data_IF_983135202228
#
_entry.id   IF_983135202228
#
_cell.length_a   1.000
_cell.length_b   1.000
_cell.length_c   1.000
_cell.angle_alpha   90.00
_cell.angle_beta   90.00
_cell.angle_gamma   90.00
#
_symmetry.space_group_name_H-M   'P 1'
#
loop_
_entity.id
_entity.type
_entity.pdbx_description
1 polymer ?
#
# COMPACT_ATOMS: atom_id res chain seq x y z
N UNK A 1 16.08 -10.89 17.25
CA UNK A 1 14.65 -12.17 17.32
C UNK A 1 13.90 -10.90 16.40
N UNK A 2 12.69 -11.72 15.27
CA UNK A 2 12.13 -10.91 14.96
C UNK A 2 10.81 -10.54 15.35
N UNK A 3 10.71 -9.36 15.44
CA UNK A 3 9.60 -8.52 16.00
C UNK A 3 7.53 -9.05 15.24
N UNK A 4 6.94 -9.17 16.36
CA UNK A 4 5.86 -9.90 15.25
C UNK A 4 5.25 -8.54 15.09
N UNK A 5 4.45 -8.46 14.08
CA UNK A 5 3.16 -7.15 13.94
C UNK A 5 2.46 -7.14 14.98
N UNK A 6 2.37 -6.46 16.18
CA UNK A 6 1.60 -6.69 17.16
C UNK A 6 -0.62 -6.32 17.21
N UNK A 7 -0.51 -5.37 16.30
CA UNK A 7 -1.96 -4.89 15.90
C UNK A 7 -2.42 -6.52 15.07
N UNK A 8 -1.67 -6.61 14.13
CA UNK A 8 -2.62 -8.24 13.79
C UNK A 8 -2.20 -9.07 14.62
N UNK A 9 -1.43 -9.78 15.24
CA UNK A 9 -1.10 -10.49 16.18
C UNK A 9 -2.75 -10.40 17.28
N UNK A 10 -2.63 -8.91 17.85
CA UNK A 10 -4.05 -8.60 18.40
C UNK A 10 -5.52 -8.69 17.55
N UNK A 11 -5.49 -8.73 17.08
CA UNK A 11 -6.61 -9.05 15.69
C UNK A 11 -7.05 -10.29 15.55
N UNK A 12 -5.84 -10.77 15.56
CA UNK A 12 -6.23 -12.39 14.94
C UNK A 12 -6.46 -13.44 16.56
N UNK A 13 -5.90 -12.76 17.30
CA UNK A 13 -6.81 -13.40 18.76
C UNK A 13 -7.91 -12.69 19.40
N UNK A 14 -8.49 -11.82 18.53
CA UNK A 14 -9.73 -11.17 19.26
C UNK A 14 -10.57 -11.13 18.12
N UNK A 15 -10.70 -10.71 17.39
CA UNK A 15 -11.40 -10.73 15.84
C UNK A 15 -12.78 -11.29 16.09
N UNK A 16 -12.67 -12.55 16.33
CA UNK A 16 -13.81 -13.57 16.50
C UNK A 16 -14.58 -13.85 17.51
N UNK A 17 -14.31 -13.31 18.50
CA UNK A 17 -14.07 -13.88 19.66
C UNK A 17 -15.22 -12.28 20.50
N UNK A 18 -15.36 -11.54 19.76
CA UNK A 18 -15.89 -10.27 20.06
C UNK A 18 -17.51 -10.03 19.50
N UNK A 19 -18.25 -9.61 20.12
CA UNK A 19 -19.98 -9.30 19.91
C UNK A 19 -20.10 -8.58 19.10
N UNK A 20 -19.30 -7.29 19.00
CA UNK A 20 -18.80 -6.16 18.38
C UNK A 20 -17.18 -5.92 17.68
N UNK A 21 -17.23 -5.76 16.40
CA UNK A 21 -15.78 -5.43 16.29
C UNK A 21 -16.19 -4.11 15.49
N UNK A 22 -15.25 -3.00 16.63
CA UNK A 22 -15.25 -1.80 15.96
C UNK A 22 -13.80 -1.73 15.66
N UNK A 23 -12.86 -2.65 15.63
CA UNK A 23 -11.21 -2.50 15.45
C UNK A 23 -10.97 -2.82 13.80
N UNK A 24 -12.00 -3.64 12.60
CA UNK A 24 -12.00 -3.40 11.28
C UNK A 24 -12.04 -2.18 11.05
N UNK A 25 -11.17 -2.10 9.99
CA UNK A 25 -11.06 -0.18 8.93
C UNK A 25 -11.71 -0.67 7.37
N UNK A 26 -11.70 -2.12 7.54
CA UNK A 26 -12.80 -2.46 5.99
C UNK A 26 -14.14 -2.11 5.81
N UNK A 27 -14.51 -2.17 4.70
CA UNK A 27 -16.16 -2.19 4.34
C UNK A 27 -16.41 -3.51 4.51
N UNK A 28 -17.51 -3.76 4.65
CA UNK A 28 -18.37 -4.83 4.94
C UNK A 28 -18.11 -5.69 3.76
N UNK A 29 -17.26 -7.43 3.89
CA UNK A 29 -16.76 -8.21 3.01
C UNK A 29 -18.11 -8.49 2.02
N UNK A 30 -17.78 -8.33 0.85
CA UNK A 30 -18.66 -9.22 0.07
C UNK A 30 -18.78 -10.90 0.11
N UNK A 31 -19.94 -11.56 -0.01
CA UNK A 31 -19.81 -13.25 -0.40
C UNK A 31 -19.88 -13.64 -2.38
N UNK A 32 -18.93 -14.55 -1.98
CA UNK A 32 -18.92 -15.02 -3.30
C UNK A 32 -20.15 -14.87 -4.83
N UNK A 33 -21.37 -14.93 -3.75
CA UNK A 33 -22.75 -14.72 -4.62
C UNK A 33 -23.22 -13.10 -4.74
N UNK A 34 -22.84 -12.35 -4.40
CA UNK A 34 -23.21 -11.03 -4.36
C UNK A 34 -21.93 -10.18 -5.08
N UNK A 35 -20.55 -10.84 -5.29
CA UNK A 35 -19.37 -10.56 -6.48
C UNK A 35 -19.95 -11.01 -7.58
N UNK A 36 -20.20 -12.26 -7.54
CA UNK A 36 -20.73 -13.16 -9.19
C UNK A 36 -21.71 -12.55 -9.84
N UNK A 37 -22.71 -11.42 -9.20
CA UNK A 37 -23.70 -10.90 -9.63
C UNK A 37 -23.75 -9.54 -10.10
N UNK A 38 -22.61 -8.95 -8.91
CA UNK A 38 -22.26 -7.65 -9.47
C UNK A 38 -21.04 -7.62 -10.92
N UNK A 39 -20.23 -8.38 -10.85
CA UNK A 39 -20.06 -9.10 -11.58
C UNK A 39 -20.12 -9.61 -13.22
N UNK A 40 -21.41 -9.77 -12.98
CA UNK A 40 -21.96 -10.75 -14.18
C UNK A 40 -21.13 -11.71 -14.80
N UNK A 41 -20.62 -12.65 -13.66
CA UNK A 41 -20.12 -13.80 -14.06
C UNK A 41 -20.74 -14.85 -14.46
N UNK A 42 -20.07 -15.03 -15.58
CA UNK A 42 -20.51 -16.94 -16.08
C UNK A 42 -19.82 -17.81 -15.23
N UNK A 43 -20.98 -18.26 -13.80
CA UNK A 43 -20.60 -19.22 -13.45
C UNK A 43 -19.68 -20.31 -13.98
N UNK A 44 -20.73 -21.00 -15.12
CA UNK A 44 -19.93 -22.58 -15.62
C UNK A 44 -18.75 -22.32 -16.45
N UNK A 45 -18.41 -20.96 -16.79
CA UNK A 45 -17.31 -20.73 -17.43
C UNK A 45 -16.44 -20.90 -16.50
N UNK A 46 -16.50 -19.85 -15.36
CA UNK A 46 -15.66 -19.78 -14.51
C UNK A 46 -15.15 -21.46 -13.59
N UNK A 47 -16.49 -22.32 -13.72
CA UNK A 47 -15.89 -23.79 -12.74
C UNK A 47 -14.89 -24.70 -14.14
N UNK A 48 -15.06 -24.55 -15.11
CA UNK A 48 -14.67 -24.88 -15.78
C UNK A 48 -13.13 -24.30 -16.29
N UNK A 49 -12.40 -23.32 -15.53
CA UNK A 49 -11.00 -22.71 -15.64
C UNK A 49 -10.28 -23.69 -15.08
N UNK A 50 -9.26 -24.20 -15.55
CA UNK A 50 -8.01 -24.60 -14.90
C UNK A 50 -7.62 -24.20 -14.07
N UNK A 51 -6.95 -24.69 -12.85
CA UNK A 51 -6.55 -24.70 -11.62
C UNK A 51 -4.82 -24.93 -11.97
N UNK A 52 -3.97 -24.02 -12.60
CA UNK A 52 -3.10 -24.00 -13.40
C UNK A 52 -1.90 -23.07 -12.86
N UNK A 53 -0.45 -22.97 -12.99
CA UNK A 53 0.12 -21.87 -12.89
C UNK A 53 -0.08 -20.81 -13.59
N UNK A 54 -0.94 -19.20 -12.82
CA UNK A 54 -0.36 -18.17 -13.77
C UNK A 54 0.94 -17.79 -13.76
N UNK A 55 1.38 -16.92 -14.60
CA UNK A 55 2.50 -16.08 -14.75
C UNK A 55 3.15 -15.47 -13.18
N UNK A 56 4.15 -15.48 -12.84
CA UNK A 56 4.78 -15.21 -11.47
C UNK A 56 4.64 -13.87 -11.10
N UNK A 57 4.35 -12.92 -12.11
CA UNK A 57 3.94 -11.32 -11.45
C UNK A 57 2.33 -11.12 -11.85
N UNK A 58 1.49 -12.40 -12.18
CA UNK A 58 0.42 -12.16 -12.15
C UNK A 58 -0.31 -12.41 -13.65
N UNK A 59 -1.51 -12.78 -13.86
CA UNK A 59 -1.63 -12.68 -15.28
C UNK A 59 -2.03 -11.29 -15.92
N UNK A 60 -1.65 -11.76 -17.12
CA UNK A 60 -1.22 -10.41 -18.64
C UNK A 60 -2.97 -9.43 -18.23
N UNK A 61 -4.25 -10.07 -18.67
CA UNK A 61 -4.96 -9.44 -18.14
C UNK A 61 -5.75 -8.66 -17.35
N UNK A 62 -5.14 -9.46 -16.32
CA UNK A 62 -5.79 -8.75 -14.68
C UNK A 62 -4.45 -7.68 -14.90
N UNK A 63 -3.25 -7.46 -14.86
CA UNK A 63 -2.27 -6.65 -15.12
C UNK A 63 -2.46 -5.50 -15.75
N UNK A 64 -2.67 -5.80 -17.15
CA UNK A 64 -3.47 -4.19 -17.76
C UNK A 64 -4.39 -4.34 -17.27
N UNK A 65 -5.63 -4.70 -16.59
CA UNK A 65 -7.09 -3.89 -15.93
C UNK A 65 -6.01 -3.05 -14.77
N UNK A 66 -5.41 -3.37 -13.63
CA UNK A 66 -4.57 -3.02 -13.15
C UNK A 66 -3.97 -1.41 -13.70
N UNK A 67 -3.55 -1.85 -14.66
CA UNK A 67 -2.53 -0.63 -15.08
C UNK A 67 -3.43 0.25 -15.26
N UNK A 68 -4.91 0.34 -15.96
CA UNK A 68 -5.65 1.00 -16.65
C UNK A 68 -6.14 2.18 -15.22
N UNK A 69 -5.90 1.62 -14.37
CA UNK A 69 -6.35 2.45 -12.97
C UNK A 69 -5.38 3.66 -12.88
N UNK A 70 -4.26 3.51 -13.73
CA UNK A 70 -2.97 4.74 -13.52
C UNK A 70 -2.51 5.09 -14.30
N UNK A 71 -2.55 6.24 -14.74
CA UNK A 71 -2.07 7.20 -16.22
C UNK A 71 -0.70 6.70 -16.53
N UNK A 72 -0.56 6.23 -17.86
CA UNK A 72 0.39 6.03 -18.41
C UNK A 72 1.04 4.77 -17.83
N UNK A 73 0.28 4.10 -17.33
CA UNK A 73 1.18 2.59 -16.67
C UNK A 73 0.90 1.53 -17.65
N UNK A 74 1.12 0.38 -18.35
CA UNK A 74 1.20 -0.25 -18.60
C UNK A 74 1.30 -2.15 -17.45
N UNK A 75 1.17 -2.95 -18.24
CA UNK A 75 1.17 -4.15 -17.54
C UNK A 75 2.40 -4.62 -17.35
N UNK A 76 3.53 -3.81 -17.74
CA UNK A 76 4.89 -4.05 -17.29
C UNK A 76 5.39 -3.38 -15.92
N UNK A 77 4.89 -2.18 -15.75
CA UNK A 77 4.67 -1.82 -14.49
C UNK A 77 3.70 -2.02 -13.28
N UNK A 78 3.09 -3.59 -13.29
CA UNK A 78 2.20 -3.86 -12.19
C UNK A 78 2.99 -4.92 -12.20
N UNK A 79 2.86 -5.76 -10.68
CA UNK A 79 2.96 -6.93 -10.01
C UNK A 79 1.90 -7.34 -9.21
N UNK A 80 0.96 -8.16 -9.38
CA UNK A 80 0.10 -9.32 -8.29
C UNK A 80 0.36 -9.79 -7.34
N UNK A 81 0.18 -9.49 -5.91
CA UNK A 81 0.50 -9.72 -5.18
C UNK A 81 -0.17 -10.29 -4.00
N UNK A 82 -0.34 -11.21 -3.03
CA UNK A 82 -0.94 -12.34 -1.90
C UNK A 82 -1.48 -10.80 -1.23
N UNK A 83 -1.89 -10.29 -1.48
CA UNK A 83 -2.48 -8.53 -0.38
C UNK A 83 -1.38 -7.31 -0.42
N UNK A 84 -1.46 -6.39 -0.06
CA UNK A 84 -0.62 -5.32 0.08
C UNK A 84 0.45 -5.72 0.64
N UNK A 85 -0.11 -6.92 1.77
CA UNK A 85 1.40 -7.38 2.55
C UNK A 85 2.03 -8.19 1.93
N UNK A 86 2.20 -8.73 0.89
CA UNK A 86 3.61 -9.34 0.03
C UNK A 86 3.99 -8.10 -0.67
N UNK A 87 3.67 -7.41 -0.72
CA UNK A 87 3.94 -5.94 -1.76
C UNK A 87 4.85 -4.72 -0.60
N UNK A 88 4.29 -5.07 0.21
CA UNK A 88 5.56 -4.20 1.45
C UNK A 88 6.41 -5.28 1.34
N UNK A 89 6.63 -6.30 1.96
CA UNK A 89 7.50 -7.00 2.05
C UNK A 89 8.58 -7.32 0.95
N UNK A 90 8.01 -7.51 -0.38
CA UNK A 90 8.69 -7.08 -1.20
C UNK A 90 9.10 -5.99 -1.35
N UNK A 91 9.24 -4.54 -1.28
CA UNK A 91 9.96 -3.32 -1.48
C UNK A 91 10.60 -3.39 -0.11
N UNK A 92 10.34 -3.73 0.79
CA UNK A 92 11.38 -3.76 1.56
C UNK A 92 12.60 -4.53 1.60
N UNK A 93 12.33 -6.03 1.39
CA UNK A 93 13.81 -6.92 0.60
C UNK A 93 14.38 -6.62 -0.87
N UNK A 94 13.97 -5.84 -1.46
CA UNK A 94 14.29 -5.75 -2.69
C UNK A 94 14.52 -4.28 -2.73
N UNK A 95 14.75 -2.85 -1.73
CA UNK A 95 14.95 -1.40 -1.71
C UNK A 95 16.12 -1.59 -1.48
N UNK A 96 15.71 -1.72 0.12
CA UNK A 96 16.62 -1.61 1.12
C UNK A 96 18.18 -2.22 1.38
N UNK A 97 19.27 -1.56 1.53
CA UNK A 97 20.38 -2.28 1.37
C UNK A 97 21.36 -1.65 2.77
N UNK A 98 22.20 -2.30 3.36
CA UNK A 98 23.28 -2.15 4.30
C UNK A 98 23.24 -0.81 3.91
N UNK A 99 23.15 0.09 5.63
CA UNK A 99 23.32 1.53 5.51
C UNK A 99 22.55 2.63 5.18
N UNK A 100 21.30 1.97 4.41
CA UNK A 100 20.11 2.97 3.97
C UNK A 100 19.29 2.83 5.04
N UNK A 101 18.33 3.79 4.77
CA UNK A 101 17.28 4.59 6.29
C UNK A 101 15.94 4.27 5.20
N UNK A 102 15.22 4.52 6.46
CA UNK A 102 13.62 4.45 5.63
C UNK A 102 12.99 5.77 6.86
N UNK A 103 12.09 6.27 6.35
CA UNK A 103 11.30 7.86 6.70
C UNK A 103 9.83 6.72 7.00
N UNK A 104 9.06 6.85 8.08
CA UNK A 104 7.70 6.40 8.57
C UNK A 104 6.88 7.54 8.93
N UNK A 105 5.58 8.20 8.40
CA UNK A 105 4.76 8.96 9.55
C UNK A 105 4.20 7.72 10.31
N UNK A 106 3.93 8.55 11.49
CA UNK A 106 3.32 8.45 12.98
C UNK A 106 1.76 9.13 13.55
N UNK A 107 1.11 8.18 13.55
CA UNK A 107 0.70 7.14 13.25
C UNK A 107 0.13 6.50 12.23
N UNK A 108 0.77 5.65 11.49
CA UNK A 108 0.26 4.72 10.31
C UNK A 108 0.30 3.37 10.72
N UNK A 109 -0.27 2.53 9.36
CA UNK A 109 0.03 1.36 9.11
C UNK A 109 1.33 0.40 9.19
N UNK A 110 1.91 -0.12 10.18
CA UNK A 110 3.36 -0.61 10.54
C UNK A 110 4.24 -1.42 9.67
N UNK A 111 3.19 -2.20 9.00
CA UNK A 111 3.86 -3.06 8.14
C UNK A 111 5.15 -3.30 7.25
N UNK A 112 5.62 -2.13 6.41
CA UNK A 112 6.73 -2.14 5.75
C UNK A 112 7.66 -1.61 6.64
N UNK A 113 7.25 -0.63 7.74
CA UNK A 113 8.68 -0.17 8.09
C UNK A 113 8.48 -1.48 9.41
N UNK A 114 7.68 -2.56 10.06
CA UNK A 114 8.22 -3.39 10.84
C UNK A 114 8.88 -4.44 9.68
N UNK A 115 8.89 -5.05 8.50
CA UNK A 115 9.78 -5.67 7.61
C UNK A 115 11.00 -5.07 7.41
N UNK A 116 11.16 -3.43 7.71
CA UNK A 116 12.96 -3.14 7.48
C UNK A 116 13.44 -3.30 8.98
N UNK A 117 12.59 -2.61 9.62
CA UNK A 117 13.20 -3.43 11.32
C UNK A 117 13.78 -4.65 11.39
N UNK A 118 12.76 -5.54 11.06
CA UNK A 118 13.49 -7.11 10.88
C UNK A 118 14.36 -7.90 10.23
N UNK A 119 14.34 -6.81 9.12
CA UNK A 119 15.57 -7.28 8.01
C UNK A 119 16.57 -6.40 8.75
N UNK A 120 17.07 -5.38 9.78
CA UNK A 120 17.72 -4.63 10.54
C UNK A 120 18.57 -3.05 10.21
N UNK A 121 17.31 -2.90 9.13
CA UNK A 121 17.30 -1.51 8.85
C UNK A 121 16.92 -0.20 9.60
N UNK A 122 17.57 0.90 9.56
CA UNK A 122 17.20 2.28 10.43
C UNK A 122 15.86 2.61 9.97
N UNK A 123 14.75 2.70 11.02
CA UNK A 123 13.69 2.84 10.52
C UNK A 123 13.63 4.71 11.57
N UNK A 124 13.38 5.96 10.84
CA UNK A 124 13.34 7.05 11.31
C UNK A 124 11.55 7.41 11.10
N UNK A 125 10.92 8.43 12.00
CA UNK A 125 9.64 8.44 12.53
C UNK A 125 9.79 9.87 12.51
N UNK A 126 8.27 10.56 11.50
CA UNK A 126 8.10 11.90 11.11
C UNK A 126 6.66 12.25 12.19
N UNK A 127 6.23 12.61 12.65
CA UNK A 127 4.85 12.71 14.10
C UNK A 127 4.23 13.50 12.93
N UNK A 128 3.24 12.77 12.83
CA UNK A 128 1.42 13.76 12.55
C UNK A 128 1.11 14.81 13.80
N UNK A 129 0.62 15.69 13.39
CA UNK A 129 0.01 16.45 14.73
C UNK A 129 -1.50 16.42 14.72
N UNK A 130 -1.94 16.02 16.07
CA UNK A 130 -3.26 15.97 15.78
C UNK A 130 -3.84 16.75 16.32
N UNK A 131 -3.65 18.33 16.75
CA UNK A 131 -3.80 19.13 17.11
C UNK A 131 -3.73 19.89 15.94
N UNK A 132 -3.02 19.55 14.58
CA UNK A 132 -3.00 20.33 13.14
C UNK A 132 -3.99 19.22 12.22
N UNK A 133 -4.71 18.36 13.02
CA UNK A 133 -5.73 17.54 12.29
C UNK A 133 -4.66 16.27 11.31
N UNK A 134 -3.68 15.79 11.92
CA UNK A 134 -3.11 15.06 11.72
C UNK A 134 -2.14 15.41 10.29
N UNK A 135 -1.82 17.59 10.18
CA UNK A 135 -0.73 17.31 9.13
C UNK A 135 0.40 16.91 9.47
N UNK A 136 1.35 16.96 8.14
CA UNK A 136 3.03 16.26 8.25
C UNK A 136 3.35 17.37 8.53
N UNK A 137 4.46 16.73 9.66
CA UNK A 137 5.99 17.67 9.90
C UNK A 137 6.56 17.65 8.63
N UNK A 138 6.75 18.62 7.62
CA UNK A 138 7.18 18.84 6.48
C UNK A 138 9.17 19.32 7.09
N UNK A 139 8.79 20.06 7.94
CA UNK A 139 10.27 20.46 8.90
C UNK A 139 10.80 19.71 9.34
N UNK A 140 9.91 18.65 9.68
CA UNK A 140 10.72 17.11 10.45
C UNK A 140 11.03 16.50 9.20
N UNK A 141 10.33 16.12 8.43
CA UNK A 141 10.89 15.20 7.31
C UNK A 141 11.94 15.81 6.47
N UNK A 142 12.11 17.04 6.31
CA UNK A 142 13.39 17.71 5.63
C UNK A 142 14.67 17.04 6.97
N UNK A 143 14.20 17.25 8.39
CA UNK A 143 15.64 16.87 9.01
C UNK A 143 16.10 15.87 8.96
N UNK A 144 14.76 14.66 8.90
CA UNK A 144 15.16 13.30 8.74
C UNK A 144 15.69 12.74 7.72
N UNK A 145 15.49 13.17 6.62
CA UNK A 145 16.15 12.66 5.24
C UNK A 145 17.22 13.09 5.34
N UNK A 146 17.95 12.42 4.70
CA UNK A 146 19.26 12.14 4.23
C UNK A 146 19.99 11.44 3.04
N UNK A 147 21.47 11.41 2.60
CA UNK A 147 21.72 11.06 1.73
C UNK A 147 21.77 9.53 1.34
N UNK A 148 21.31 8.43 2.72
CA UNK A 148 20.69 7.22 3.04
C UNK A 148 19.87 6.74 3.04
N UNK A 149 18.96 7.93 3.29
CA UNK A 149 17.43 7.67 3.15
C UNK A 149 17.05 7.07 1.58
N UNK A 150 16.31 5.83 1.93
CA UNK A 150 15.99 4.70 0.55
C UNK A 150 14.62 5.12 0.44
N UNK A 151 13.86 5.00 1.57
CA UNK A 151 12.47 5.39 1.47
C UNK A 151 12.12 5.77 2.38
N UNK A 152 10.61 6.99 1.50
CA UNK A 152 9.45 7.44 2.35
C UNK A 152 8.69 6.94 2.11
N UNK A 153 7.84 5.92 3.42
CA UNK A 153 6.78 5.50 3.27
C UNK A 153 5.61 6.44 3.63
N UNK A 154 4.40 6.46 2.77
CA UNK A 154 3.33 7.14 3.60
C UNK A 154 2.22 6.35 2.96
N UNK A 155 1.21 6.22 3.60
CA UNK A 155 -0.27 5.54 3.30
C UNK A 155 -0.84 6.86 3.53
N UNK A 156 -1.87 6.78 1.89
CA UNK A 156 -2.97 7.78 1.98
C UNK A 156 -3.98 7.09 1.00
N UNK A 157 -5.34 7.28 1.63
CA UNK A 157 -5.76 8.03 2.89
C UNK A 157 -4.86 7.29 4.17
N UNK A 158 -4.78 8.14 5.12
CA UNK A 158 -3.75 7.39 6.19
C UNK A 158 -4.63 6.16 7.23
N UNK A 159 -3.90 5.47 7.78
CA UNK A 159 -5.02 4.75 8.30
C UNK A 159 -3.95 4.88 9.90
N UNK A 160 -4.18 5.49 11.06
CA UNK A 160 -5.77 5.38 11.11
C UNK A 160 -6.72 6.48 11.53
N UNK A 161 -6.11 7.68 10.80
CA UNK A 161 -6.51 8.92 11.01
C UNK A 161 -7.19 9.18 9.99
N UNK A 162 -7.16 8.43 9.15
CA UNK A 162 -8.15 8.88 8.00
C UNK A 162 -8.27 10.01 6.98
N UNK A 163 -6.70 10.84 7.29
CA UNK A 163 -6.08 12.37 7.09
C UNK A 163 -5.71 11.81 5.14
N UNK A 164 -6.20 12.89 4.12
CA UNK A 164 -6.00 12.64 2.83
C UNK A 164 -4.80 13.57 2.88
N UNK A 165 -3.89 13.75 2.07
CA UNK A 165 -2.90 14.38 2.22
C UNK A 165 -3.09 15.46 1.02
N UNK A 166 -2.94 17.15 1.32
CA UNK A 166 -2.96 18.11 0.72
C UNK A 166 -1.90 18.30 -0.78
N UNK A 167 -2.13 19.06 -1.86
CA UNK A 167 -0.85 19.45 -2.63
C UNK A 167 0.38 19.99 -2.01
N UNK A 168 0.39 20.45 -0.81
CA UNK A 168 1.38 20.89 -0.13
C UNK A 168 2.41 19.82 0.45
N UNK A 169 1.32 19.11 1.25
CA UNK A 169 1.71 17.90 1.76
C UNK A 169 2.94 16.67 0.86
N UNK A 170 1.89 16.37 -0.11
CA UNK A 170 2.68 15.82 -1.45
C UNK A 170 3.76 16.11 -2.00
N UNK A 171 3.76 17.58 -2.54
CA UNK A 171 5.09 18.30 -3.46
C UNK A 171 5.99 18.38 -2.00
N UNK A 172 5.89 18.04 -0.84
CA UNK A 172 6.89 18.53 0.28
C UNK A 172 7.69 16.71 0.15
N UNK A 173 6.74 15.85 0.47
CA UNK A 173 7.60 14.64 0.15
C UNK A 173 8.21 14.09 -1.00
N UNK A 174 7.54 14.71 -2.13
CA UNK A 174 8.33 14.65 -3.86
C UNK A 174 9.40 15.40 -3.49
N UNK A 175 9.78 16.34 -3.14
CA UNK A 175 10.80 17.41 -3.01
C UNK A 175 11.61 16.82 -1.86
N UNK A 176 11.22 16.23 -0.70
CA UNK A 176 12.42 15.74 0.12
C UNK A 176 12.85 14.40 -0.96
N UNK A 177 12.04 13.81 -1.47
CA UNK A 177 12.53 12.16 -1.63
C UNK A 177 13.27 12.76 -3.58
N UNK A 178 13.21 13.29 -4.06
CA UNK A 178 13.98 13.34 -5.12
C UNK A 178 15.26 14.29 -4.98
N UNK A 179 15.22 15.15 -3.62
CA UNK A 179 16.40 15.87 -3.69
C UNK A 179 17.69 14.68 -3.09
N UNK A 180 16.99 13.77 -2.80
CA UNK A 180 18.41 12.37 -2.07
C UNK A 180 18.38 11.23 -3.33
N UNK A 181 17.42 11.36 -3.87
CA UNK A 181 16.95 10.05 -4.88
C UNK A 181 16.13 8.63 -4.18
N UNK A 182 15.76 9.19 -2.77
CA UNK A 182 15.26 8.08 -2.35
C UNK A 182 13.62 7.94 -3.37
N UNK A 183 13.01 6.76 -2.63
CA UNK A 183 11.58 5.73 -3.28
C UNK A 183 10.71 6.68 -2.38
N UNK A 184 9.54 7.14 -2.62
CA UNK A 184 8.08 7.35 -2.20
C UNK A 184 7.61 5.96 -2.15
N UNK A 185 7.22 5.25 -1.34
CA UNK A 185 6.36 4.41 -1.03
C UNK A 185 4.80 4.65 -0.69
N UNK A 186 3.74 4.86 -1.39
CA UNK A 186 2.52 5.15 -1.05
C UNK A 186 1.64 3.37 -1.21
N UNK A 187 1.45 3.60 0.06
CA UNK A 187 0.15 2.31 0.26
C UNK A 187 -1.33 3.14 0.48
N UNK A 188 -1.68 3.09 -1.15
CA UNK A 188 -3.36 3.53 -1.50
C UNK A 188 -4.16 2.67 -1.07
N UNK A 189 -4.33 1.50 -0.74
CA UNK A 189 -4.91 0.93 -0.03
C UNK A 189 -6.13 1.12 0.35
N UNK A 190 -6.51 2.77 0.77
CA UNK A 190 -7.82 3.09 1.32
C UNK A 190 -8.36 4.53 -0.13
N UNK A 191 -7.85 4.25 -0.99
CA UNK A 191 -8.37 5.07 -2.11
C UNK A 191 -9.55 4.54 -2.54
N UNK A 192 -10.74 5.18 -2.58
CA UNK A 192 -12.08 4.94 -2.98
C UNK A 192 -13.20 4.82 -1.81
N UNK A 193 -11.86 4.90 -0.76
CA UNK A 193 -13.07 4.75 0.51
C UNK A 193 -13.13 6.43 1.25
N UNK A 194 -13.24 7.43 0.26
CA UNK A 194 -13.56 8.66 1.34
C UNK A 194 -15.17 8.89 1.27
N UNK A 195 -14.87 9.69 2.58
CA UNK A 195 -16.29 10.04 2.75
C UNK A 195 -17.28 11.03 2.39
N UNK A 196 -15.90 12.42 1.76
CA UNK A 196 -16.38 13.61 1.62
C UNK A 196 -16.36 13.93 -0.23
N UNK A 197 -15.83 12.54 -1.40
CA UNK A 197 -15.69 12.62 -2.28
C UNK A 197 -16.34 11.50 -2.76
N UNK A 198 -16.82 11.79 -4.09
CA UNK A 198 -17.11 11.00 -5.32
C UNK A 198 -16.37 10.61 -5.88
N UNK A 199 -14.62 11.03 -5.77
CA UNK A 199 -13.49 10.67 -6.65
C UNK A 199 -12.67 10.16 -5.70
N UNK A 200 -12.14 8.80 -5.93
CA UNK A 200 -10.69 8.33 -5.38
C UNK A 200 -9.61 9.47 -4.98
N UNK A 201 -9.23 9.49 -3.78
CA UNK A 201 -7.84 10.12 -3.58
C UNK A 201 -6.39 9.84 -4.79
N UNK A 202 -6.37 10.93 -5.49
CA UNK A 202 -5.13 10.78 -6.28
C UNK A 202 -4.24 10.33 -6.15
N UNK A 203 -3.76 9.40 -6.58
CA UNK A 203 -2.30 8.77 -6.75
C UNK A 203 -1.09 9.09 -7.05
N UNK A 204 -0.16 8.73 -6.06
CA UNK A 204 1.14 9.14 -6.30
C UNK A 204 1.92 8.70 -7.86
N UNK A 205 1.41 7.70 -8.48
CA UNK A 205 1.99 7.39 -9.56
C UNK A 205 2.25 8.42 -10.53
N UNK A 206 2.90 8.33 -11.53
CA UNK A 206 3.59 9.43 -12.48
C UNK A 206 3.49 11.08 -11.42
N UNK A 207 3.79 10.97 -10.35
CA UNK A 207 4.13 12.76 -9.56
C UNK A 207 5.83 13.08 -9.53
N UNK A 208 6.23 11.88 -9.60
CA UNK A 208 8.11 11.59 -9.63
C UNK A 208 7.78 10.49 -10.08
N UNK A 209 9.43 10.06 -10.73
CA UNK A 209 10.04 8.97 -10.95
C UNK A 209 10.39 7.92 -10.64
N UNK A 210 10.70 8.26 -9.18
CA UNK A 210 10.70 6.95 -7.52
C UNK A 210 9.94 6.66 -7.21
N UNK A 211 8.28 6.46 -7.76
CA UNK A 211 7.31 5.86 -7.56
C UNK A 211 7.25 4.93 -7.08
N UNK A 212 6.33 3.82 -6.00
CA UNK A 212 6.18 3.03 -6.14
C UNK A 212 4.50 3.14 -4.92
N UNK A 213 3.35 2.41 -5.86
CA UNK A 213 2.04 2.47 -5.57
C UNK A 213 1.75 0.97 -4.77
N UNK A 214 1.41 1.23 -3.74
CA UNK A 214 0.63 -0.69 -3.23
C UNK A 214 -0.67 -0.01 -2.65
N UNK A 215 -1.40 -1.22 -3.28
CA UNK A 215 -3.07 -1.66 -3.53
C UNK A 215 -3.22 -2.93 -3.34
N UNK A 216 -5.04 -2.98 -2.83
CA UNK A 216 -5.36 -4.26 -2.69
C UNK A 216 -6.43 -3.89 -2.99
N UNK A 217 -7.56 -5.40 -3.15
CA UNK A 217 -9.00 -5.62 -3.29
C UNK A 217 -9.86 -5.30 -1.78
N UNK A 218 -8.74 -5.29 -0.80
CA UNK A 218 -8.78 -5.89 1.03
C UNK A 218 -9.78 -4.59 1.18
N UNK A 219 -9.89 -3.14 1.07
CA UNK A 219 -10.28 -2.17 1.96
C UNK A 219 -11.61 -1.59 0.60
N UNK A 220 -10.90 -1.23 0.00
CA UNK A 220 -12.06 -0.31 -0.91
C UNK A 220 -13.00 -1.42 -2.09
N UNK A 221 -12.97 -2.16 -2.16
CA UNK A 221 -13.25 -3.01 -3.01
C UNK A 221 -14.29 -4.26 -1.91
N UNK A 222 -13.87 -4.17 -0.54
CA UNK A 222 -14.67 -5.16 -0.02
C UNK A 222 -14.42 -6.57 -0.07
N UNK A 223 -13.25 -7.21 -0.55
CA UNK A 223 -12.78 -8.94 -0.75
C UNK A 223 -11.75 -8.90 -0.14
N UNK A 224 -11.37 -8.98 1.24
CA UNK A 224 -10.05 -9.26 1.80
C UNK A 224 -9.85 -10.04 1.68
N UNK A 225 -10.47 -11.39 1.41
CA UNK A 225 -10.74 -12.75 1.23
C UNK A 225 -9.68 -13.52 0.24
N UNK A 226 -10.20 -12.54 -0.99
CA UNK A 226 -9.21 -13.05 -2.08
C UNK A 226 -8.07 -12.79 -2.26
N UNK A 227 -7.15 -12.16 -1.22
CA UNK A 227 -5.65 -12.29 -1.07
C UNK A 227 -5.09 -11.51 -2.22
N UNK A 228 -5.81 -10.26 -2.63
CA UNK A 228 -5.29 -10.12 -4.12
C UNK A 228 -5.12 -8.42 -3.86
N UNK A 229 -3.89 -7.97 -3.82
CA UNK A 229 -3.18 -7.03 -4.22
C UNK A 229 -2.07 -6.40 -5.43
N UNK A 230 -1.72 -5.47 -5.46
CA UNK A 230 -1.12 -5.22 -6.29
C UNK A 230 0.11 -4.21 -5.89
N UNK A 231 0.88 -3.98 -6.92
CA UNK A 231 2.21 -2.90 -6.82
C UNK A 231 2.38 -2.28 -8.22
N UNK A 232 2.49 -1.11 -8.22
CA UNK A 232 2.83 -0.30 -9.04
C UNK A 232 4.05 0.41 -9.26
N UNK A 233 5.13 0.07 -9.93
CA UNK A 233 6.41 0.60 -10.34
C UNK A 233 6.70 0.83 -11.38
N UNK A 234 8.31 1.59 -11.52
CA UNK A 234 8.79 1.14 -12.64
C UNK A 234 9.16 -0.24 -13.04
N UNK A 235 9.32 -0.45 -14.49
CA UNK A 235 9.41 -2.23 -15.06
C UNK A 235 10.66 -2.70 -14.72
N UNK A 236 11.48 -1.91 -14.31
CA UNK A 236 13.05 -2.61 -13.42
C UNK A 236 12.60 -3.07 -11.91
N UNK A 237 12.02 -2.30 -11.28
CA UNK A 237 11.45 -2.37 -9.72
C UNK A 237 10.45 -3.76 -10.16
N UNK A 238 9.50 -3.74 -10.82
CA UNK A 238 9.01 -4.74 -11.31
C UNK A 238 9.69 -6.39 -11.38
N UNK A 239 10.81 -5.96 -12.02
CA UNK A 239 11.43 -7.49 -12.70
C UNK A 239 12.50 -7.68 -11.04
N UNK A 240 12.85 -6.76 -10.49
CA UNK A 240 13.53 -6.96 -8.99
C UNK A 240 12.93 -7.81 -8.30
N UNK A 241 11.79 -7.41 -7.79
CA UNK A 241 10.85 -8.11 -6.86
C UNK A 241 10.13 -9.42 -7.76
#
# INVERSE_FOLDING_TARGET
MFQPFAIEQYMSENEHSVKYHFAESGVHPLTFAELFELAEVDTPSLFATLVDYPQVNGLQSLREKIASLYTGATAKNVLVTIGASEANTLVAATLLQPGDNMIRFRPTYEQLSGNAVNLGFEVRTVDMMESEAWALDTDSLRQQTDKDTRIIHVVNPNNPTGRILTSKDRQALVSSAAGVGAWIVADEVYAGTELNSDTPTQSFWGEYERVIVINSMSKAYGLPGLRLGWMVAPADVIQAC
#
